data_IF_122523846056
#
_entry.id   IF_122523846056
#
_cell.length_a   1.000
_cell.length_b   1.000
_cell.length_c   1.000
_cell.angle_alpha   90.00
_cell.angle_beta   90.00
_cell.angle_gamma   90.00
#
_symmetry.space_group_name_H-M   'P 1'
#
loop_
_entity.id
_entity.type
_entity.pdbx_description
1 polymer ?
#
# COMPACT_ATOMS: atom_id res chain seq x y z
N UNK A 1 14.83 12.15 -6.74
CA UNK A 1 13.82 11.73 -6.17
C UNK A 1 13.36 10.77 -5.77
N UNK A 2 12.28 10.94 -4.44
CA UNK A 2 12.19 9.90 -3.47
C UNK A 2 12.17 8.71 -3.83
N UNK A 3 13.01 8.14 -3.02
CA UNK A 3 13.86 6.52 -3.00
C UNK A 3 12.85 5.91 -2.21
N UNK A 4 12.43 4.77 -1.69
CA UNK A 4 11.81 4.06 -0.72
C UNK A 4 12.18 2.68 -1.36
N UNK A 5 12.36 1.60 0.25
CA UNK A 5 12.20 0.29 0.75
C UNK A 5 10.93 -0.32 1.09
N UNK A 6 10.53 -1.68 0.30
CA UNK A 6 8.78 -2.01 0.77
C UNK A 6 8.98 -3.34 0.97
N UNK A 7 8.65 -3.36 2.10
CA UNK A 7 8.56 -5.17 2.64
C UNK A 7 6.76 -5.35 2.69
N UNK A 8 5.97 -6.18 2.04
CA UNK A 8 4.91 -6.64 2.65
C UNK A 8 4.84 -8.13 2.68
N UNK A 9 4.07 -8.71 3.99
CA UNK A 9 3.90 -9.57 4.86
C UNK A 9 2.62 -9.73 4.85
N UNK A 10 2.19 -11.13 5.05
CA UNK A 10 0.84 -11.39 6.35
C UNK A 10 0.88 -11.57 7.60
N UNK A 11 -0.57 -11.15 7.61
CA UNK A 11 -0.20 -11.19 9.10
C UNK A 11 -0.97 -12.10 9.99
N UNK A 12 -0.73 -12.64 10.83
CA UNK A 12 -1.88 -13.97 11.75
C UNK A 12 -2.41 -13.25 12.42
N UNK A 13 -1.91 -12.67 13.36
CA UNK A 13 -2.56 -11.57 14.69
C UNK A 13 -2.40 -10.19 14.67
N UNK A 14 -3.34 -9.63 13.61
CA UNK A 14 -3.29 -8.04 13.43
C UNK A 14 -3.46 -6.79 14.93
N UNK A 15 -3.97 -7.92 16.05
CA UNK A 15 -4.16 -7.30 17.18
C UNK A 15 -2.53 -6.84 18.05
N UNK A 16 -2.09 -7.74 17.89
CA UNK A 16 -0.81 -7.82 18.66
C UNK A 16 0.17 -7.04 17.36
N UNK A 17 -0.18 -7.01 15.93
CA UNK A 17 0.65 -6.20 15.42
C UNK A 17 0.44 -4.63 15.49
N UNK A 18 -1.14 -4.20 15.97
CA UNK A 18 -1.04 -2.93 16.41
C UNK A 18 -0.72 -2.53 17.35
N UNK A 19 -1.05 -3.38 18.49
CA UNK A 19 -0.16 -3.04 19.50
C UNK A 19 1.30 -2.94 19.66
N UNK A 20 2.03 -3.88 19.23
CA UNK A 20 3.94 -3.58 18.49
C UNK A 20 4.21 -2.10 17.81
N UNK A 21 2.95 -1.93 16.74
CA UNK A 21 3.07 -0.50 16.06
C UNK A 21 3.11 0.58 16.79
N UNK A 22 2.27 0.40 17.49
CA UNK A 22 1.50 1.66 18.49
C UNK A 22 2.70 1.74 19.53
N UNK A 23 3.18 1.11 19.76
CA UNK A 23 4.81 1.12 20.88
C UNK A 23 5.52 1.42 20.44
N UNK A 24 5.80 1.27 19.12
CA UNK A 24 7.03 1.44 18.37
C UNK A 24 6.74 3.29 18.15
N UNK A 25 5.78 3.61 17.46
CA UNK A 25 5.15 4.87 17.07
C UNK A 25 5.27 5.70 17.61
N UNK A 26 5.01 5.25 19.20
CA UNK A 26 4.28 5.99 20.38
C UNK A 26 2.86 6.83 19.44
N UNK A 27 2.12 6.48 18.89
CA UNK A 27 0.98 6.67 18.57
C UNK A 27 -0.07 5.49 18.33
N UNK A 28 -1.71 6.20 18.38
CA UNK A 28 -2.44 4.96 17.95
C UNK A 28 -2.72 4.90 16.50
N UNK A 29 -1.63 5.70 15.76
CA UNK A 29 -1.61 5.41 14.15
C UNK A 29 -3.14 6.17 13.58
N UNK A 30 -2.82 5.96 12.45
CA UNK A 30 -4.09 6.96 11.19
C UNK A 30 -4.96 6.18 10.60
N UNK A 31 -6.34 5.53 10.99
CA UNK A 31 -6.62 5.24 10.26
C UNK A 31 -7.69 5.28 8.87
N UNK A 32 -7.31 4.67 7.79
CA UNK A 32 -8.02 5.29 6.98
C UNK A 32 -8.84 4.05 5.85
N UNK A 33 -9.94 4.62 5.61
CA UNK A 33 -10.91 3.46 4.69
C UNK A 33 -10.78 3.80 3.65
N UNK A 34 -9.86 2.94 2.55
CA UNK A 34 -9.79 2.67 1.19
C UNK A 34 -10.66 1.99 0.26
N UNK A 35 -11.26 2.75 -0.63
CA UNK A 35 -11.58 1.60 -1.95
C UNK A 35 -10.63 2.10 -3.37
N UNK A 36 -9.94 1.15 -3.75
CA UNK A 36 -9.10 1.34 -5.04
C UNK A 36 -10.02 0.76 -6.14
N UNK A 37 -10.49 1.19 -7.11
CA UNK A 37 -11.49 0.51 -8.09
C UNK A 37 -10.05 0.31 -9.37
N UNK A 38 -9.67 -0.63 -9.45
CA UNK A 38 -8.65 -1.23 -10.69
C UNK A 38 -9.31 -1.29 -12.13
N UNK A 39 -8.40 -0.46 -13.21
CA UNK A 39 -9.16 -0.43 -14.51
C UNK A 39 -7.95 -1.29 -15.31
N UNK A 40 -8.88 -2.05 -16.41
CA UNK A 40 -8.21 -2.55 -17.63
C UNK A 40 -7.09 -1.24 -17.68
N UNK A 41 -5.94 -1.39 -18.56
CA UNK A 41 -4.87 -0.77 -19.30
C UNK A 41 -3.81 -1.46 -19.85
N UNK A 42 -3.91 -0.91 -20.95
CA UNK A 42 -2.80 -1.09 -22.06
C UNK A 42 -1.41 -1.32 -21.56
N UNK A 43 -0.64 -0.54 -20.95
CA UNK A 43 0.21 -0.36 -20.19
C UNK A 43 0.20 -0.05 -19.32
N UNK A 44 1.38 -0.08 -18.27
CA UNK A 44 1.17 -0.19 -16.75
C UNK A 44 -0.19 -0.29 -15.74
N UNK A 45 -0.44 0.29 -14.66
CA UNK A 45 -1.51 -0.30 -13.76
C UNK A 45 -1.82 1.21 -13.72
N UNK A 46 -3.60 1.25 -13.62
CA UNK A 46 -4.47 2.16 -13.64
C UNK A 46 -5.66 2.14 -12.07
N UNK A 47 -5.47 2.82 -11.43
CA UNK A 47 -6.34 2.37 -10.31
C UNK A 47 -7.02 4.31 -9.87
N UNK A 48 -7.97 3.88 -9.72
CA UNK A 48 -9.09 5.55 -8.63
C UNK A 48 -9.24 4.53 -7.38
N UNK A 49 -8.19 5.53 -6.25
CA UNK A 49 -8.22 5.35 -5.35
C UNK A 49 -9.48 6.25 -4.57
N UNK A 50 -10.61 5.80 -3.36
CA UNK A 50 -11.10 6.60 -2.61
C UNK A 50 -11.07 6.42 -1.30
N UNK A 51 -9.91 7.53 -0.86
CA UNK A 51 -9.96 7.53 0.57
C UNK A 51 -10.86 8.28 1.59
N UNK A 52 -12.43 7.33 2.10
CA UNK A 52 -13.45 8.12 2.90
C UNK A 52 -13.14 9.06 3.49
N UNK A 53 -14.25 10.02 3.06
CA UNK A 53 -14.45 11.40 3.74
C UNK A 53 -13.04 12.47 3.95
N UNK A 54 -11.76 12.09 2.90
CA UNK A 54 -10.89 12.66 2.79
C UNK A 54 -10.54 13.36 1.64
N UNK A 55 -9.77 12.17 0.87
CA UNK A 55 -9.56 13.04 -0.97
C UNK A 55 -9.79 11.34 -1.64
N UNK A 56 -9.63 11.67 -2.96
CA UNK A 56 -9.61 10.77 -3.90
C UNK A 56 -8.48 11.10 -4.95
N UNK A 57 -7.67 9.90 -5.32
CA UNK A 57 -6.94 9.67 -5.96
C UNK A 57 -6.39 8.93 -7.38
N UNK A 58 -6.39 9.66 -8.42
CA UNK A 58 -5.83 8.98 -9.65
C UNK A 58 -4.89 8.59 -9.64
N UNK A 59 -4.24 7.58 -9.75
CA UNK A 59 -2.61 6.73 -9.96
C UNK A 59 -2.80 6.02 -10.62
N UNK A 60 -1.73 6.33 -12.20
CA UNK A 60 -0.83 5.70 -13.09
C UNK A 60 0.48 5.30 -12.28
N UNK A 61 0.32 3.83 -12.82
CA UNK A 61 2.12 3.85 -12.52
C UNK A 61 2.59 2.26 -12.90
N UNK A 62 3.64 2.06 -13.19
CA UNK A 62 4.71 1.53 -13.80
C UNK A 62 5.13 0.54 -12.34
N UNK A 63 5.33 -0.68 -12.81
CA UNK A 63 6.13 -1.41 -11.23
C UNK A 63 6.44 -3.16 -12.40
N UNK A 64 8.14 -2.96 -11.99
CA UNK A 64 8.32 -4.32 -12.42
C UNK A 64 8.21 -5.46 -11.43
N UNK A 65 7.44 -6.67 -11.96
CA UNK A 65 7.10 -8.11 -11.54
C UNK A 65 8.00 -8.68 -10.89
N UNK A 66 9.36 -7.75 -10.16
CA UNK A 66 10.38 -8.40 -9.57
C UNK A 66 10.53 -8.94 -8.42
N UNK A 67 11.07 -9.21 -7.41
CA UNK A 67 11.50 -9.99 -6.06
C UNK A 67 12.45 -8.21 -5.47
N UNK A 68 12.22 -7.98 -4.32
CA UNK A 68 13.11 -7.39 -3.66
C UNK A 68 12.49 -5.64 -3.67
N UNK A 69 12.96 -4.95 -3.50
CA UNK A 69 12.99 -3.30 -3.65
C UNK A 69 13.24 -2.47 -4.89
N UNK A 70 11.87 -1.69 -5.54
CA UNK A 70 11.31 -1.82 -6.49
C UNK A 70 11.19 -0.28 -6.51
N UNK A 71 11.84 0.61 -7.23
CA UNK A 71 10.85 1.93 -7.84
C UNK A 71 9.83 1.89 -8.37
N UNK A 72 8.79 2.61 -8.37
CA UNK A 72 7.84 2.44 -9.04
C UNK A 72 7.05 3.83 -9.38
N UNK A 73 7.66 3.99 -11.04
CA UNK A 73 7.21 5.45 -11.66
C UNK A 73 5.79 5.35 -11.52
N UNK A 74 5.41 6.50 -10.70
CA UNK A 74 3.98 7.31 -10.60
C UNK A 74 3.61 8.53 -11.22
N UNK A 75 1.97 8.53 -11.93
CA UNK A 75 1.44 9.57 -12.06
C UNK A 75 0.62 9.53 -10.91
N UNK A 76 0.27 10.65 -10.14
CA UNK A 76 -1.01 11.08 -9.75
C UNK A 76 -1.46 12.23 -9.74
N UNK A 77 -3.12 12.42 -10.09
CA UNK A 77 -4.03 13.65 -10.04
C UNK A 77 -4.83 13.23 -8.34
N UNK A 78 -4.90 14.52 -7.51
CA UNK A 78 -5.96 13.97 -6.43
C UNK A 78 -6.45 15.09 -6.85
N UNK A 79 -8.21 14.41 -6.13
CA UNK A 79 -9.29 15.57 -5.93
C UNK A 79 -9.92 15.63 -4.60
N UNK A 80 -10.62 16.70 -4.36
CA UNK A 80 -11.82 16.24 -3.14
C UNK A 80 -12.47 15.24 -3.44
N UNK A 81 -13.52 14.81 -2.14
CA UNK A 81 -14.56 13.60 -2.47
C UNK A 81 -15.69 14.04 -3.44
N UNK A 82 -15.73 13.40 -4.29
CA UNK A 82 -17.02 13.56 -5.04
C UNK A 82 -16.42 13.94 -6.31
N UNK A 83 -15.04 14.58 -7.02
CA UNK A 83 -14.55 15.04 -8.02
C UNK A 83 -14.02 14.54 -9.22
N UNK A 84 -13.63 13.03 -8.67
CA UNK A 84 -13.24 12.13 -9.50
C UNK A 84 -13.80 10.87 -9.44
N UNK A 85 -14.41 10.48 -8.10
CA UNK A 85 -15.52 8.59 -8.31
C UNK A 85 -16.91 9.14 -8.61
N UNK A 86 -17.31 10.41 -9.24
CA UNK A 86 -18.16 10.40 -10.50
C UNK A 86 -18.36 10.08 -11.10
N UNK A 87 -18.50 11.18 -12.22
CA UNK A 87 -18.60 10.91 -13.63
C UNK A 87 -17.20 10.23 -14.16
N UNK A 88 -16.31 11.12 -13.67
CA UNK A 88 -15.04 10.48 -14.14
C UNK A 88 -14.78 8.59 -14.14
N UNK A 89 -15.21 7.94 -12.61
CA UNK A 89 -15.10 6.72 -12.59
C UNK A 89 -15.82 6.23 -13.90
N UNK A 90 -17.29 6.66 -13.84
CA UNK A 90 -17.93 5.95 -14.82
C UNK A 90 -17.81 5.86 -16.53
N UNK A 91 -17.01 7.17 -16.88
CA UNK A 91 -16.13 7.11 -18.07
C UNK A 91 -15.02 6.31 -18.24
N UNK A 92 -14.28 5.77 -17.18
CA UNK A 92 -12.72 5.42 -17.02
C UNK A 92 -13.38 3.46 -17.20
N UNK A 93 -14.61 3.05 -16.45
CA UNK A 93 -15.18 2.39 -16.69
C UNK A 93 -15.65 1.38 -17.97
N UNK A 94 -16.46 2.75 -18.51
CA UNK A 94 -16.94 2.50 -19.81
C UNK A 94 -15.64 2.19 -21.03
N UNK A 95 -14.52 3.03 -20.80
CA UNK A 95 -13.41 2.79 -21.85
C UNK A 95 -12.26 1.78 -21.78
N UNK A 96 -12.06 1.26 -20.44
CA UNK A 96 -11.29 0.86 -20.01
C UNK A 96 -12.07 -0.79 -19.74
N UNK A 97 -13.14 -0.91 -18.72
CA UNK A 97 -13.48 -1.57 -17.58
C UNK A 97 -13.12 -1.87 -16.90
N UNK A 98 -13.63 -2.66 -15.57
CA UNK A 98 -13.43 -2.47 -13.97
C UNK A 98 -12.85 -3.75 -14.78
N UNK A 99 -11.00 -3.86 -13.95
CA UNK A 99 -10.26 -4.94 -13.68
C UNK A 99 -10.47 -5.75 -11.99
N UNK A 100 -11.18 -4.78 -11.41
CA UNK A 100 -11.50 -5.66 -10.08
C UNK A 100 -11.59 -4.29 -9.29
N UNK A 101 -12.25 -3.91 -7.77
CA UNK A 101 -12.30 -3.20 -6.72
C UNK A 101 -11.79 -3.79 -5.82
N UNK A 102 -10.50 -3.07 -4.59
CA UNK A 102 -10.22 -3.67 -3.83
C UNK A 102 -10.19 -2.84 -2.70
N UNK A 103 -11.48 -3.07 -1.21
CA UNK A 103 -11.66 -2.63 -0.42
C UNK A 103 -10.50 -2.67 1.08
N UNK A 104 -10.16 -1.97 1.93
CA UNK A 104 -9.63 -2.19 3.00
C UNK A 104 -9.48 -1.33 3.80
N UNK A 105 -9.30 -1.61 4.89
CA UNK A 105 -8.94 -0.18 6.28
C UNK A 105 -7.43 -0.51 6.69
N UNK A 106 -6.99 0.96 6.57
CA UNK A 106 -5.01 0.70 6.59
C UNK A 106 -5.08 1.52 7.63
N UNK A 107 -4.19 1.32 9.20
CA UNK A 107 -4.00 1.92 9.92
C UNK A 107 -2.54 2.38 9.70
N UNK A 108 -2.29 3.75 9.74
CA UNK A 108 -0.90 4.29 9.64
C UNK A 108 -0.49 4.67 10.78
N UNK A 109 1.10 4.06 10.80
CA UNK A 109 1.69 4.04 11.79
C UNK A 109 3.32 4.98 11.33
N UNK A 110 3.90 5.95 12.29
CA UNK A 110 4.95 6.02 11.40
C UNK A 110 6.07 6.16 12.26
N UNK A 111 7.07 4.89 12.83
CA UNK A 111 8.44 5.25 13.28
C UNK A 111 9.22 5.46 12.75
N UNK A 112 9.89 6.31 12.92
CA UNK A 112 11.03 7.52 12.76
C UNK A 112 10.88 7.65 10.99
N UNK A 113 11.35 7.11 10.30
CA UNK A 113 11.54 7.39 8.92
C UNK A 113 9.98 6.36 7.84
N UNK A 114 9.98 5.52 8.47
CA UNK A 114 9.28 4.17 8.02
C UNK A 114 7.61 4.26 8.35
N UNK A 115 7.10 4.45 7.11
CA UNK A 115 5.40 3.96 7.19
C UNK A 115 5.10 2.42 7.40
N UNK A 116 4.52 2.53 8.34
CA UNK A 116 4.14 1.10 8.66
C UNK A 116 2.94 0.76 8.63
N UNK A 117 2.06 0.27 7.42
CA UNK A 117 0.86 0.12 7.06
C UNK A 117 0.56 -0.59 7.58
N UNK A 118 -0.70 -1.35 8.61
CA UNK A 118 -1.21 -2.48 8.80
C UNK A 118 -2.80 -2.52 8.27
N UNK A 119 -2.90 -3.33 7.30
CA UNK A 119 -3.62 -3.18 6.64
C UNK A 119 -4.46 -4.59 6.52
N UNK A 120 -6.06 -4.52 7.10
CA UNK A 120 -7.37 -5.07 6.65
C UNK A 120 -7.97 -5.03 5.22
N UNK A 121 -7.47 -6.36 4.12
CA UNK A 121 -7.87 -6.23 3.03
C UNK A 121 -9.36 -7.16 2.66
N UNK A 122 -10.42 -6.84 2.69
CA UNK A 122 -11.98 -7.58 2.33
C UNK A 122 -11.52 -8.44 1.75
N UNK A 123 -11.99 -9.83 2.28
CA UNK A 123 -11.95 -10.78 1.18
C UNK A 123 -10.55 -11.69 1.42
N UNK A 124 -9.41 -10.93 1.48
CA UNK A 124 -8.24 -11.32 1.49
C UNK A 124 -7.70 -11.59 3.13
N UNK A 125 -7.89 -10.94 3.84
CA UNK A 125 -7.33 -11.27 5.23
C UNK A 125 -6.55 -9.52 5.78
N UNK A 126 -5.62 -9.95 6.38
CA UNK A 126 -4.68 -9.37 6.97
C UNK A 126 -3.43 -8.91 6.71
N UNK A 127 -2.78 -7.62 6.39
CA UNK A 127 -0.95 -7.77 5.93
C UNK A 127 -0.28 -6.57 6.83
N UNK A 128 0.80 -6.33 6.31
CA UNK A 128 1.79 -5.60 6.74
C UNK A 128 2.29 -4.96 5.60
N UNK A 129 2.61 -3.81 5.74
CA UNK A 129 3.32 -3.01 4.70
C UNK A 129 4.58 -2.09 5.46
N UNK A 130 5.80 -2.12 5.18
CA UNK A 130 6.76 -1.06 5.56
C UNK A 130 7.18 -0.58 4.42
N UNK A 131 7.27 0.92 4.52
CA UNK A 131 7.36 1.85 3.57
C UNK A 131 8.68 2.47 4.29
N UNK A 132 10.33 2.01 4.14
CA UNK A 132 11.33 3.11 4.58
C UNK A 132 11.05 4.44 3.46
N UNK A 133 11.37 5.34 3.68
CA UNK A 133 11.64 6.10 2.82
C UNK A 133 13.22 6.46 3.09
N UNK A 134 13.98 6.43 1.89
CA UNK A 134 15.35 7.00 1.86
C UNK A 134 15.82 8.22 2.04
N UNK A 135 16.50 8.71 2.73
CA UNK A 135 17.39 10.03 2.86
C UNK A 135 18.41 10.10 1.79
N UNK A 136 18.96 11.24 1.16
CA UNK A 136 19.82 11.26 0.16
C UNK A 136 21.45 10.78 0.40
N UNK A 137 21.24 10.34 1.58
CA UNK A 137 22.77 9.50 1.83
C UNK A 137 22.65 8.26 2.09
N UNK A 138 21.32 8.06 2.29
CA UNK A 138 21.19 5.97 2.55
C UNK A 138 21.13 5.84 1.11
N UNK A 139 21.86 4.04 1.33
CA UNK A 139 21.54 3.60 0.66
C UNK A 139 20.28 2.55 0.49
N UNK A 140 20.14 1.69 -0.65
CA UNK A 140 19.09 0.67 -0.75
C UNK A 140 19.46 -0.22 0.53
N UNK A 141 20.67 -1.12 0.82
CA UNK A 141 20.86 -1.41 1.54
C UNK A 141 21.03 -1.43 3.21
N UNK A 142 20.93 0.17 3.53
CA UNK A 142 20.79 0.75 4.53
C UNK A 142 19.13 0.90 4.88
N UNK A 143 18.26 0.91 3.67
CA UNK A 143 16.58 0.54 3.69
C UNK A 143 16.68 -0.66 4.01
N UNK A 144 17.02 -1.49 3.69
CA UNK A 144 16.84 -2.67 3.98
C UNK A 144 16.91 -3.35 5.00
N UNK A 145 18.04 -3.02 6.24
CA UNK A 145 18.43 -3.06 7.27
C UNK A 145 17.33 -2.60 8.00
N UNK A 146 17.08 -1.46 7.54
CA UNK A 146 16.20 -0.49 8.81
C UNK A 146 14.78 -1.26 8.89
N UNK A 147 14.06 -1.93 7.23
CA UNK A 147 13.09 -2.96 7.47
C UNK A 147 13.13 -4.29 7.70
N UNK A 148 14.29 -4.57 7.99
CA UNK A 148 14.43 -5.51 8.30
C UNK A 148 14.25 -5.94 9.84
N UNK A 149 15.10 -4.86 10.51
CA UNK A 149 15.18 -4.45 12.12
C UNK A 149 13.75 -4.50 12.35
N UNK A 150 13.22 -3.38 11.79
CA UNK A 150 11.56 -3.21 12.12
C UNK A 150 10.22 -4.16 11.92
N UNK A 151 10.82 -5.02 10.81
CA UNK A 151 9.98 -6.24 10.67
C UNK A 151 10.31 -7.48 11.56
N UNK A 152 11.75 -7.36 12.36
CA UNK A 152 11.48 -8.10 13.89
C UNK A 152 10.89 -8.05 15.32
N UNK A 153 10.88 -6.39 15.08
CA UNK A 153 10.90 -5.92 16.17
C UNK A 153 8.93 -6.33 16.17
N UNK A 154 8.07 -5.86 15.02
CA UNK A 154 7.09 -6.18 14.42
C UNK A 154 6.67 -7.62 15.01
N UNK A 155 7.52 -8.28 14.46
CA UNK A 155 7.55 -9.74 14.86
C UNK A 155 6.79 -10.87 13.71
N UNK A 156 7.39 -9.80 12.72
CA UNK A 156 6.68 -10.69 11.48
C UNK A 156 7.91 -11.31 10.79
N UNK A 157 7.45 -12.83 10.61
CA UNK A 157 8.16 -13.65 10.25
C UNK A 157 8.56 -13.72 8.65
N UNK A 158 10.20 -14.26 8.38
CA UNK A 158 10.37 -14.27 6.99
C UNK A 158 9.75 -14.98 5.83
N UNK A 159 8.85 -16.07 6.53
CA UNK A 159 8.04 -17.13 5.68
C UNK A 159 6.64 -16.30 5.33
N UNK A 160 6.23 -15.00 6.20
CA UNK A 160 5.10 -14.38 6.07
C UNK A 160 5.25 -13.35 5.00
N UNK A 161 6.67 -13.23 4.22
CA UNK A 161 6.77 -11.93 3.03
C UNK A 161 6.13 -12.69 2.23
N UNK A 162 5.15 -11.57 1.08
CA UNK A 162 4.57 -11.13 0.45
C UNK A 162 5.58 -10.44 -1.09
N UNK A 163 5.99 -10.71 -2.23
CA UNK A 163 6.09 -9.85 -2.95
C UNK A 163 4.92 -9.27 -3.59
N UNK A 164 3.74 -10.00 -3.76
CA UNK A 164 2.38 -9.76 -4.58
C UNK A 164 1.64 -8.61 -4.40
N UNK A 165 0.95 -8.18 -5.67
CA UNK A 165 -0.02 -6.86 -5.07
C UNK A 165 -1.89 -7.25 -4.83
N UNK A 166 -2.32 -6.81 -3.81
CA UNK A 166 -4.08 -7.33 -3.17
C UNK A 166 -4.68 -7.64 -4.63
N UNK A 167 -4.30 -6.69 -5.39
CA UNK A 167 -5.33 -6.85 -7.13
C UNK A 167 -4.80 -8.23 -7.30
N UNK A 168 -3.16 -8.98 -7.95
CA UNK A 168 -3.37 -10.37 -8.05
C UNK A 168 -3.60 -10.99 -7.72
N UNK A 169 -3.74 -11.04 -5.95
CA UNK A 169 -4.13 -12.43 -5.05
C UNK A 169 -5.70 -12.05 -5.39
N UNK A 170 -6.26 -10.81 -5.61
CA UNK A 170 -7.92 -11.12 -5.88
C UNK A 170 -8.11 -11.78 -6.94
N UNK A 171 -7.60 -12.09 -8.17
CA UNK A 171 -7.64 -12.39 -9.13
C UNK A 171 -7.34 -13.44 -9.05
N UNK A 172 -6.81 -14.39 -8.42
CA UNK A 172 -5.94 -15.42 -8.52
C UNK A 172 -6.99 -17.00 -7.60
N UNK A 173 -8.24 -15.90 -7.20
CA UNK A 173 -9.20 -16.50 -6.75
C UNK A 173 -10.56 -16.95 -7.35
#
# INVERSE_FOLDING_TARGET
MPRNVEIKALVRDVVKLHERAAQLSGSKGHVLHQEDTFFNSPNGRLKLRVVKDEMEELIYYERPDQDGPKCSDYVKVSGNVGELSGDLCTLLRRCLGTKGVVKKTRTLYMVDQTRVHVDTVYGLGDFMELEVMLREDQTVEDGEKIATDLQRQLGIEKEDLLSEAYMDMILKK
#
